data_IF_539633549251
#
_entry.id   IF_539633549251
#
_cell.length_a   1.000
_cell.length_b   1.000
_cell.length_c   1.000
_cell.angle_alpha   90.00
_cell.angle_beta   90.00
_cell.angle_gamma   90.00
#
_symmetry.space_group_name_H-M   'P 1'
#
loop_
_entity.id
_entity.type
_entity.pdbx_description
1 polymer ?
#
# COMPACT_ATOMS: atom_id res chain seq x y z
N UNK A 1 11.59 3.24 11.09
CA UNK A 1 11.35 2.01 12.06
C UNK A 1 10.17 2.44 12.11
N UNK A 2 9.35 1.01 11.85
CA UNK A 2 7.81 1.71 12.23
C UNK A 2 7.41 1.61 13.69
N UNK A 3 6.34 2.53 13.73
CA UNK A 3 6.02 2.60 15.33
C UNK A 3 4.34 2.01 15.61
N UNK A 4 3.91 1.57 16.72
CA UNK A 4 2.68 0.40 16.82
C UNK A 4 1.73 1.30 16.20
N UNK A 5 1.46 2.64 15.98
CA UNK A 5 0.23 3.47 14.82
C UNK A 5 0.37 3.11 13.79
N UNK A 6 1.85 2.92 12.92
CA UNK A 6 1.71 2.51 11.57
C UNK A 6 1.23 1.23 11.34
N UNK A 7 1.90 0.28 12.46
CA UNK A 7 1.72 -1.00 12.05
C UNK A 7 0.31 -1.66 11.98
N UNK A 8 -0.52 -0.90 13.00
CA UNK A 8 -1.90 -0.59 12.94
C UNK A 8 -2.25 -0.31 11.76
N UNK A 9 -2.39 0.76 10.67
CA UNK A 9 -2.70 1.41 9.93
C UNK A 9 -2.35 0.93 8.79
N UNK A 10 -0.98 0.03 8.72
CA UNK A 10 -0.64 -0.96 7.62
C UNK A 10 -1.79 -2.12 7.73
N UNK A 11 -2.10 -2.94 8.60
CA UNK A 11 -3.07 -3.91 8.43
C UNK A 11 -4.49 -3.52 8.22
N UNK A 12 -4.96 -2.50 8.42
CA UNK A 12 -6.29 -1.89 8.73
C UNK A 12 -6.44 -1.52 6.78
N UNK A 13 -5.30 -0.66 6.45
CA UNK A 13 -4.89 -0.73 5.24
C UNK A 13 -4.95 -1.65 4.21
N UNK A 14 -4.10 -3.01 4.03
CA UNK A 14 -4.20 -4.11 4.19
C UNK A 14 -5.34 -5.17 4.13
N UNK A 15 -6.22 -4.76 5.13
CA UNK A 15 -7.69 -5.57 5.09
C UNK A 15 -8.39 -4.79 4.05
N UNK A 16 -8.61 -3.54 4.36
CA UNK A 16 -9.20 -2.80 3.01
C UNK A 16 -8.86 -2.61 1.52
N UNK A 17 -7.61 -2.94 1.11
CA UNK A 17 -7.18 -4.05 0.06
C UNK A 17 -7.79 -4.93 -0.24
N UNK A 18 -7.42 -6.00 0.61
CA UNK A 18 -7.57 -7.47 0.33
C UNK A 18 -9.60 -7.78 0.46
N UNK A 19 -10.25 -6.57 0.82
CA UNK A 19 -11.28 -7.11 0.49
C UNK A 19 -12.19 -6.53 -0.56
N UNK A 20 -11.80 -5.45 -1.39
CA UNK A 20 -11.77 -5.34 -2.57
C UNK A 20 -10.80 -5.65 -3.73
N UNK A 21 -9.22 -6.01 -3.34
CA UNK A 21 -8.69 -6.72 -4.60
C UNK A 21 -8.20 -7.96 -3.85
N UNK A 22 -8.63 -8.92 -3.67
CA UNK A 22 -8.46 -10.16 -3.22
C UNK A 22 -6.85 -11.43 -4.13
N UNK A 23 -6.43 -10.80 -4.80
CA UNK A 23 -5.60 -11.25 -5.61
C UNK A 23 -4.42 -10.46 -5.18
N UNK A 24 -4.46 -9.12 -4.43
CA UNK A 24 -3.46 -8.46 -3.79
C UNK A 24 -2.94 -8.85 -2.57
N UNK A 25 -1.83 -9.24 -2.79
CA UNK A 25 -1.21 -9.60 -1.19
C UNK A 25 0.39 -8.48 -1.10
N UNK A 26 0.36 -8.65 0.41
CA UNK A 26 1.64 -7.47 0.68
C UNK A 26 2.54 -8.15 0.79
N UNK A 27 4.05 -7.99 0.14
CA UNK A 27 4.67 -8.58 -0.32
C UNK A 27 6.17 -7.69 1.08
N UNK A 28 6.03 -6.51 1.01
CA UNK A 28 6.90 -6.45 2.33
C UNK A 28 6.73 -4.98 2.56
N UNK A 29 7.09 -3.96 3.28
CA UNK A 29 7.16 -2.75 3.79
C UNK A 29 8.76 -2.45 3.62
N UNK A 30 8.87 -1.14 3.29
CA UNK A 30 10.11 -0.74 3.13
C UNK A 30 9.97 1.04 3.53
N UNK A 31 11.22 1.73 4.08
CA UNK A 31 11.08 2.96 4.19
C UNK A 31 11.40 3.52 2.36
N UNK A 32 10.62 4.67 2.27
CA UNK A 32 10.63 5.28 0.58
C UNK A 32 12.43 5.85 0.32
N UNK A 33 12.76 5.33 -0.51
CA UNK A 33 14.24 6.07 -0.62
C UNK A 33 14.05 7.52 -0.98
N UNK A 34 13.03 8.57 -1.19
CA UNK A 34 13.17 9.88 -0.58
C UNK A 34 12.71 10.41 0.34
N UNK A 35 12.21 9.95 1.20
CA UNK A 35 12.13 9.92 2.70
C UNK A 35 12.10 8.95 3.56
N UNK A 36 12.91 8.82 4.28
CA UNK A 36 12.69 7.58 5.65
C UNK A 36 11.31 7.63 6.53
N UNK A 37 11.05 8.55 6.44
CA UNK A 37 9.50 8.73 6.87
C UNK A 37 8.37 8.09 6.56
N UNK A 38 8.23 8.51 5.85
CA UNK A 38 7.30 7.38 4.14
C UNK A 38 7.36 6.23 4.37
N UNK A 39 6.26 5.44 3.89
CA UNK A 39 6.52 4.07 4.08
C UNK A 39 5.86 3.51 2.56
N UNK A 40 6.62 2.80 2.12
CA UNK A 40 6.18 1.93 0.46
C UNK A 40 5.44 0.24 1.52
N UNK A 41 4.55 0.12 0.99
CA UNK A 41 3.51 -1.14 1.05
C UNK A 41 3.53 -1.61 -0.34
N UNK A 42 5.31 -2.76 -0.62
CA UNK A 42 4.86 -3.45 -1.64
C UNK A 42 4.23 -4.72 -1.88
N UNK A 43 3.32 -4.34 -2.84
CA UNK A 43 2.26 -5.58 -2.97
C UNK A 43 2.43 -5.60 -4.23
N UNK A 44 1.43 -7.46 -4.16
CA UNK A 44 1.24 -8.04 -5.68
C UNK A 44 0.28 -6.99 -6.44
N UNK A 45 0.78 -7.19 -7.66
CA UNK A 45 0.36 -5.97 -8.84
C UNK A 45 -0.77 -6.99 -9.66
N UNK A 46 -1.90 -6.76 -9.42
CA UNK A 46 -3.28 -7.11 -10.58
C UNK A 46 -2.66 -7.65 -11.89
N UNK A 47 -3.23 -8.63 -12.41
CA UNK A 47 -3.06 -8.65 -14.09
C UNK A 47 -3.76 -7.69 -14.77
N UNK A 48 -4.88 -7.42 -14.99
CA UNK A 48 -5.49 -6.62 -15.71
C UNK A 48 -4.90 -5.40 -15.62
N UNK A 49 -5.00 -4.46 -16.27
CA UNK A 49 -4.73 -3.18 -16.63
C UNK A 49 -5.75 -2.63 -15.48
N UNK A 50 -7.32 -2.58 -16.01
CA UNK A 50 -8.15 -1.72 -15.31
C UNK A 50 -7.89 -1.89 -13.77
N UNK A 51 -8.10 -3.38 -13.32
CA UNK A 51 -7.79 -3.46 -11.86
C UNK A 51 -6.09 -2.75 -11.36
N UNK A 52 -5.20 -2.68 -11.83
CA UNK A 52 -4.26 -2.02 -11.92
C UNK A 52 -4.46 -0.48 -11.68
N UNK A 53 -5.24 -0.22 -12.64
CA UNK A 53 -5.65 1.18 -12.10
C UNK A 53 -6.48 1.72 -11.57
N UNK A 54 -7.61 0.64 -10.84
CA UNK A 54 -8.55 0.79 -9.61
C UNK A 54 -7.60 0.29 -8.45
N UNK A 55 -6.64 -0.24 -8.35
CA UNK A 55 -6.16 -0.49 -7.13
C UNK A 55 -4.93 0.54 -6.39
N UNK A 56 -4.63 1.66 -7.30
CA UNK A 56 -4.33 2.69 -7.10
C UNK A 56 -5.20 4.27 -6.93
N UNK A 57 -5.98 4.18 -7.49
CA UNK A 57 -7.15 5.10 -7.26
C UNK A 57 -7.43 4.87 -5.85
N UNK A 58 -7.69 3.51 -5.87
CA UNK A 58 -7.98 3.31 -4.31
C UNK A 58 -7.28 3.25 -2.75
N UNK A 59 -5.96 2.82 -3.11
CA UNK A 59 -5.06 3.27 -2.72
C UNK A 59 -4.40 4.42 -2.37
N UNK A 60 -4.50 5.35 -3.26
CA UNK A 60 -4.29 7.36 -3.19
C UNK A 60 -5.39 7.61 -2.03
N UNK A 61 -6.17 7.30 -2.29
CA UNK A 61 -7.59 7.83 -1.72
C UNK A 61 -7.07 7.49 -0.20
N UNK A 62 -6.84 6.37 0.36
CA UNK A 62 -6.95 5.71 1.53
C UNK A 62 -5.46 6.22 2.02
N UNK A 63 -4.41 6.52 1.30
CA UNK A 63 -3.12 6.90 1.68
C UNK A 63 -3.52 8.46 2.16
N UNK A 64 -4.06 8.92 1.48
CA UNK A 64 -4.39 10.57 1.51
C UNK A 64 -4.92 10.77 2.89
N UNK A 65 -5.99 9.93 3.19
CA UNK A 65 -7.03 9.95 4.38
C UNK A 65 -5.90 9.44 5.95
N UNK A 66 -5.04 8.81 5.59
CA UNK A 66 -3.88 8.86 6.58
C UNK A 66 -3.38 9.79 6.90
N UNK A 67 -2.36 10.54 5.49
CA UNK A 67 -1.55 11.43 5.37
C UNK A 67 -2.53 12.51 6.40
N UNK A 68 -3.75 12.79 6.11
CA UNK A 68 -4.53 13.73 7.19
C UNK A 68 -4.57 13.72 7.94
N UNK A 69 -5.15 12.25 8.84
CA UNK A 69 -5.41 12.32 9.98
C UNK A 69 -4.71 11.89 11.02
N UNK A 70 -3.54 11.31 10.42
CA UNK A 70 -2.32 10.80 10.88
C UNK A 70 -1.06 11.27 10.97
N UNK A 71 -0.62 12.05 9.68
CA UNK A 71 0.38 12.65 9.57
C UNK A 71 1.21 11.51 8.81
N UNK A 72 0.87 10.13 8.64
CA UNK A 72 1.69 9.17 7.64
C UNK A 72 1.77 9.60 6.67
N UNK A 73 2.81 9.35 5.19
CA UNK A 73 2.78 9.31 4.18
C UNK A 73 2.81 7.31 4.17
N UNK A 74 1.48 6.78 3.93
CA UNK A 74 2.18 5.54 3.31
C UNK A 74 1.92 5.15 1.50
N UNK A 75 2.55 4.53 1.05
CA UNK A 75 2.38 4.29 -0.60
C UNK A 75 2.32 3.13 -0.86
N UNK A 76 1.21 2.82 -1.68
CA UNK A 76 0.83 1.64 -2.39
C UNK A 76 1.76 0.99 -3.45
N UNK A 77 2.48 -0.04 -3.94
CA UNK A 77 3.78 0.13 -4.75
C UNK A 77 3.05 -1.15 -5.49
N UNK A 78 2.28 -1.33 -5.98
CA UNK A 78 2.24 -2.36 -7.17
C UNK A 78 3.84 -3.18 -7.99
N UNK A 79 4.08 -4.67 -7.62
CA UNK A 79 4.99 -5.36 -8.09
C UNK A 79 4.63 -6.09 -8.82
N UNK A 80 4.83 -6.20 -10.22
CA UNK A 80 4.58 -7.67 -11.60
C UNK A 80 5.43 -8.30 -10.46
N UNK A 81 4.39 -9.32 -10.27
CA UNK A 81 5.40 -10.81 -10.53
C UNK A 81 5.95 -11.02 -11.13
N UNK A 82 7.22 -10.60 -11.62
CA UNK A 82 8.24 -11.33 -12.70
C UNK A 82 8.63 -12.40 -12.32
N UNK A 83 8.14 -13.32 -12.38
CA UNK A 83 8.15 -14.43 -12.56
C UNK A 83 9.59 -15.27 -13.30
N UNK A 84 10.95 -14.96 -12.38
CA UNK A 84 11.88 -15.59 -12.72
C UNK A 84 11.85 -17.09 -13.14
#
# INVERSE_FOLDING_TARGET
MINFKQEQLINEFMEAITEKFPEVELIEVTESPEDPADLWLNVTSPKEIDRKIALREFAAEKSTDILSDYGYLFLVMPRNNLAV
#
